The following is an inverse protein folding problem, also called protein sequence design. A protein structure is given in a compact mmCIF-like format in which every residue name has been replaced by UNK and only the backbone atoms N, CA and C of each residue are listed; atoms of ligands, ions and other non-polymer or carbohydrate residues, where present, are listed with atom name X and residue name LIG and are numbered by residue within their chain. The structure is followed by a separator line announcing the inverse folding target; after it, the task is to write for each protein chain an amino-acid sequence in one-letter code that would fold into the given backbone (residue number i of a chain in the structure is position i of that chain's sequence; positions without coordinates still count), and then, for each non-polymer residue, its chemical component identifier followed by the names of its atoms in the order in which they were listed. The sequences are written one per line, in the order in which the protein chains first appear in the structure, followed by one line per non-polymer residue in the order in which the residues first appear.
data_IF_676738670697
#
_entry.id   IF_676738670697
#
_cell.length_a   1.000
_cell.length_b   1.000
_cell.length_c   1.000
_cell.angle_alpha   90.00
_cell.angle_beta   90.00
_cell.angle_gamma   90.00
#
_symmetry.space_group_name_H-M   'P 1'
#
loop_
_entity.id
_entity.type
_entity.pdbx_description
1 polymer ?
#
# COMPACT_ATOMS: atom_id res chain seq x y z
N UNK A 1 4.01 19.20 -14.49
CA UNK A 1 4.07 18.21 -13.48
C UNK A 1 2.23 17.53 -13.06
N UNK A 2 1.91 16.67 -13.18
CA UNK A 2 1.26 15.74 -13.89
C UNK A 2 0.11 15.82 -13.02
N UNK A 3 -1.00 16.44 -13.46
CA UNK A 3 -2.10 16.02 -12.08
C UNK A 3 -2.56 14.93 -12.34
N UNK A 4 -1.95 13.31 -12.99
CA UNK A 4 -1.94 11.99 -13.11
C UNK A 4 -1.40 11.35 -11.59
N UNK A 5 -0.10 11.96 -11.53
CA UNK A 5 0.65 11.58 -10.42
C UNK A 5 -0.16 12.00 -9.43
N UNK A 6 -0.57 12.89 -8.88
CA UNK A 6 -1.80 13.39 -7.92
C UNK A 6 -3.35 12.11 -7.65
N UNK A 7 -3.62 11.47 -9.04
CA UNK A 7 -4.66 11.01 -9.37
C UNK A 7 -4.43 9.55 -8.80
N UNK A 8 -3.21 8.94 -9.21
CA UNK A 8 -2.67 7.84 -8.35
C UNK A 8 -2.56 7.92 -7.03
N UNK A 9 -2.30 9.38 -6.43
CA UNK A 9 -1.43 9.25 -5.15
C UNK A 9 -3.16 9.12 -3.84
N UNK A 10 -4.13 9.81 -4.98
CA UNK A 10 -5.57 9.89 -4.30
C UNK A 10 -5.96 8.56 -4.21
N UNK A 11 -5.98 7.74 -5.48
CA UNK A 11 -6.21 5.84 -5.39
C UNK A 11 -5.48 5.00 -4.13
N UNK A 12 -3.98 5.57 -3.67
CA UNK A 12 -3.13 4.83 -2.92
C UNK A 12 -4.10 5.10 -1.96
N UNK A 13 -3.72 6.53 -1.60
CA UNK A 13 -4.62 7.13 0.02
C UNK A 13 -6.46 5.94 0.05
N UNK A 14 -7.06 5.71 -0.64
CA UNK A 14 -7.88 4.72 -0.80
C UNK A 14 -7.93 3.50 -0.38
N UNK A 15 -7.23 2.89 -1.44
CA UNK A 15 -6.44 1.59 -0.64
C UNK A 15 -5.94 1.93 0.62
N UNK A 16 -5.19 2.70 1.03
CA UNK A 16 -4.64 2.32 2.38
C UNK A 16 -5.65 2.64 3.70
N UNK A 17 -7.03 3.58 3.18
CA UNK A 17 -8.03 3.70 4.08
C UNK A 17 -8.94 2.13 4.10
N UNK A 18 -9.30 1.47 2.68
CA UNK A 18 -9.83 0.68 2.56
C UNK A 18 -8.80 -0.30 3.61
N UNK A 19 -7.60 -1.04 3.51
CA UNK A 19 -6.83 -1.65 4.03
C UNK A 19 -7.19 -1.26 5.66
N UNK A 20 -7.10 -0.29 6.15
CA UNK A 20 -6.80 -0.08 7.54
C UNK A 20 -8.71 -0.34 8.06
N UNK A 21 -9.45 -0.24 7.77
CA UNK A 21 -11.07 -0.66 7.96
C UNK A 21 -11.15 -2.21 8.15
N UNK A 22 -10.46 -2.77 6.73
CA UNK A 22 -10.31 -3.96 7.19
C UNK A 22 -9.36 -4.78 8.19
N UNK A 23 -8.66 -3.92 8.78
CA UNK A 23 -7.44 -4.73 8.82
C UNK A 23 -7.95 -3.94 10.66
N UNK A 24 -8.88 -3.38 11.17
CA UNK A 24 -9.18 -3.35 12.25
C UNK A 24 -10.33 -4.14 13.14
N UNK A 25 -10.13 -5.57 12.35
CA UNK A 25 -10.93 -6.79 13.15
C UNK A 25 -9.80 -7.99 13.15
N UNK A 26 -8.90 -7.54 12.56
CA UNK A 26 -7.36 -8.25 12.80
C UNK A 26 -6.89 -7.95 14.27
N UNK A 27 -6.42 -9.15 15.10
CA UNK A 27 -5.75 -8.57 16.57
C UNK A 27 -4.39 -9.35 16.18
N UNK A 28 -4.45 -10.75 15.52
CA UNK A 28 -3.03 -11.39 15.50
C UNK A 28 -3.11 -11.87 14.03
N UNK A 29 -1.77 -12.06 13.88
CA UNK A 29 -1.48 -12.46 12.38
C UNK A 29 -2.39 -14.09 11.94
N UNK A 30 -2.22 -14.75 12.85
CA UNK A 30 -2.90 -15.50 12.48
C UNK A 30 -4.72 -15.40 12.23
N UNK A 31 -5.28 -14.36 12.72
CA UNK A 31 -6.42 -14.42 12.16
C UNK A 31 -6.62 -14.19 10.70
N UNK A 32 -5.56 -13.84 10.04
CA UNK A 32 -6.09 -13.80 8.75
C UNK A 32 -5.92 -15.37 8.03
N UNK A 33 -6.19 -16.25 8.42
CA UNK A 33 -5.55 -17.47 8.15
C UNK A 33 -6.58 -18.70 9.05
N UNK A 34 -7.19 -18.73 10.08
CA UNK A 34 -7.95 -19.07 10.59
C UNK A 34 -9.25 -19.36 10.58
N UNK A 35 -9.91 -18.60 9.64
CA UNK A 35 -10.91 -18.59 9.59
C UNK A 35 -11.22 -18.24 8.00
N UNK A 36 -12.92 -18.42 7.19
CA UNK A 36 -13.06 -17.87 6.04
C UNK A 36 -13.20 -16.50 5.73
N UNK A 37 -13.56 -15.56 6.95
CA UNK A 37 -13.86 -14.14 7.31
C UNK A 37 -11.94 -13.37 7.01
N UNK A 38 -11.05 -14.60 7.99
CA UNK A 38 -9.86 -14.02 7.84
C UNK A 38 -9.13 -14.10 5.99
N UNK A 39 -9.47 -15.29 5.92
CA UNK A 39 -9.06 -15.48 4.33
C UNK A 39 -9.68 -14.48 3.63
N UNK A 40 -10.75 -14.01 4.02
CA UNK A 40 -11.23 -13.03 2.97
C UNK A 40 -10.48 -11.43 3.20
N UNK A 41 -10.62 -11.70 4.26
CA UNK A 41 -9.34 -10.05 4.57
C UNK A 41 -8.18 -9.98 4.22
N UNK A 42 -7.55 -11.19 4.13
CA UNK A 42 -6.48 -11.59 3.58
C UNK A 42 -5.80 -10.96 2.34
N UNK A 43 -7.33 -12.08 1.92
CA UNK A 43 -7.32 -12.03 -0.10
C UNK A 43 -7.52 -10.45 -0.60
N UNK A 44 -8.55 -9.71 0.32
CA UNK A 44 -8.51 -8.17 0.25
C UNK A 44 -7.55 -6.85 -0.08
N UNK A 45 -6.57 -7.49 1.05
CA UNK A 45 -5.77 -6.43 1.55
C UNK A 45 -4.71 -6.64 0.47
N UNK A 46 -4.19 -8.06 -0.23
CA UNK A 46 -3.18 -8.44 -0.82
C UNK A 46 -3.40 -7.93 -2.13
N UNK A 47 -4.74 -7.93 -2.32
CA UNK A 47 -5.23 -7.13 -3.36
C UNK A 47 -4.64 -5.72 -3.43
N UNK A 48 -4.99 -5.00 -3.05
CA UNK A 48 -5.04 -3.45 -2.91
C UNK A 48 -4.10 -3.06 -2.28
N UNK A 49 -2.51 -3.85 -2.01
CA UNK A 49 -0.95 -4.00 -1.85
C UNK A 49 -0.75 -3.93 -3.26
N UNK A 50 -1.26 -4.58 -4.21
CA UNK A 50 -0.61 -5.16 -4.98
C UNK A 50 -0.55 -3.63 -6.04
N UNK A 51 -2.18 -3.04 -6.02
CA UNK A 51 -2.32 -1.89 -6.84
C UNK A 51 -1.83 -0.84 -6.02
N UNK A 52 -1.89 -0.66 -4.75
CA UNK A 52 -0.74 0.58 -4.04
C UNK A 52 0.66 0.90 -4.75
N UNK A 53 1.06 -0.80 -4.93
CA UNK A 53 2.84 -1.16 -5.75
C UNK A 53 2.68 -0.65 -7.11
N UNK A 54 1.30 -1.01 -7.83
CA UNK A 54 1.32 -0.79 -9.43
C UNK A 54 1.16 0.83 -9.79
N UNK A 55 0.57 1.38 -8.77
CA UNK A 55 0.04 2.76 -8.58
C UNK A 55 1.67 3.75 -8.67
N UNK A 56 2.07 3.10 -7.59
CA UNK A 56 3.96 3.52 -7.51
C UNK A 56 4.36 3.77 -8.72
N UNK A 57 4.86 2.28 -9.16
CA UNK A 57 5.69 1.94 -10.36
C UNK A 57 4.97 2.99 -11.64
N UNK A 58 3.67 3.16 -11.60
CA UNK A 58 3.10 4.20 -12.51
C UNK A 58 3.42 5.71 -12.29
N UNK A 59 3.89 5.73 -11.14
CA UNK A 59 4.55 7.47 -10.49
C UNK A 59 6.17 7.61 -11.19
N UNK A 60 6.40 6.16 -10.99
CA UNK A 60 8.22 6.37 -11.14
C UNK A 60 8.06 6.04 -12.81
N UNK A 61 7.10 5.48 -13.44
CA UNK A 61 7.15 5.80 -14.53
C UNK A 61 6.41 7.18 -15.40
N UNK A 62 5.93 8.22 -14.92
CA UNK A 62 5.83 9.51 -15.47
C UNK A 62 6.76 10.89 -15.05
N UNK A 63 7.21 10.01 -13.77
CA UNK A 63 7.95 11.47 -13.40
C UNK A 63 9.41 10.70 -12.41
N UNK A 64 10.44 10.19 -13.00
CA UNK A 64 10.85 9.17 -12.04
C UNK A 64 11.98 10.02 -11.06
N UNK A 65 11.46 11.31 -10.58
CA UNK A 65 12.26 11.99 -9.63
C UNK A 65 11.62 12.35 -8.77
N UNK A 66 10.23 12.20 -8.88
CA UNK A 66 9.05 12.63 -7.99
C UNK A 66 9.35 12.30 -6.33
N UNK A 67 9.61 10.83 -6.55
CA UNK A 67 9.41 10.20 -5.16
C UNK A 67 10.98 10.36 -4.34
N UNK A 68 12.02 10.90 -4.92
CA UNK A 68 13.23 11.10 -4.35
C UNK A 68 12.53 12.87 -3.27
N UNK A 69 11.69 13.18 -3.26
CA UNK A 69 11.75 14.56 -2.88
C UNK A 69 10.58 13.96 -1.37
N UNK A 70 10.81 12.53 -1.24
CA UNK A 70 10.02 11.81 -0.05
C UNK A 70 10.48 10.83 0.79
N UNK A 71 11.89 10.94 0.92
CA UNK A 71 12.84 9.61 1.31
C UNK A 71 12.31 9.51 2.58
N UNK A 72 11.25 9.23 3.45
CA UNK A 72 10.99 8.84 4.51
C UNK A 72 10.33 7.58 4.54
N UNK A 73 10.12 7.38 3.13
CA UNK A 73 9.24 5.96 2.65
C UNK A 73 10.32 5.11 1.57
N UNK A 74 10.47 3.45 1.79
CA UNK A 74 11.39 3.40 1.01
C UNK A 74 10.32 2.74 -0.17
N UNK A 75 10.38 3.61 -1.00
CA UNK A 75 9.52 3.28 -2.39
C UNK A 75 9.63 1.71 -3.39
N UNK A 76 11.08 1.26 -3.41
CA UNK A 76 11.74 0.85 -4.13
C UNK A 76 10.99 -0.63 -3.19
N UNK A 77 11.03 -0.84 -1.74
CA UNK A 77 10.26 -1.57 -1.33
C UNK A 77 8.61 -1.92 -1.75
N UNK A 78 8.11 -1.23 -2.05
CA UNK A 78 6.56 -1.08 -1.86
C UNK A 78 6.28 -1.88 -3.05
N UNK A 79 6.78 -1.29 -4.08
CA UNK A 79 7.76 -1.59 -5.52
C UNK A 79 7.10 -3.49 -5.69
N UNK A 80 8.76 -3.57 -4.82
CA UNK A 80 9.14 -5.45 -4.31
C UNK A 80 8.02 -6.02 -4.37
N UNK A 81 7.41 -5.40 -3.22
CA UNK A 81 5.89 -6.05 -2.43
C UNK A 81 5.00 -6.56 -3.78
N UNK A 82 4.81 -5.55 -4.18
CA UNK A 82 3.80 -5.93 -5.53
C UNK A 82 4.35 -7.07 -6.10
N UNK A 83 5.16 -7.24 -6.75
CA UNK A 83 6.37 -8.13 -7.30
C UNK A 83 6.33 -9.70 -6.28
N UNK A 84 6.09 -9.55 -5.23
CA UNK A 84 6.24 -10.94 -4.52
C UNK A 84 4.52 -11.29 -4.62
N UNK A 85 3.48 -10.38 -3.86
CA UNK A 85 2.42 -10.60 -3.98
C UNK A 85 1.95 -11.11 -5.17
N UNK A 86 2.47 -10.49 -6.42
CA UNK A 86 1.47 -10.98 -7.77
C UNK A 86 2.50 -12.87 -8.15
N UNK A 87 3.77 -12.85 -7.58
CA UNK A 87 4.16 -14.23 -8.32
C UNK A 87 4.03 -15.30 -7.44
N UNK A 88 3.94 -14.71 -6.00
CA UNK A 88 3.63 -15.95 -4.44
C UNK A 88 2.42 -15.83 -3.87
N UNK A 89 1.38 -15.60 -4.98
CA UNK A 89 0.08 -15.60 -3.80
C UNK A 89 -0.39 -16.30 -3.19
N UNK A 90 -0.14 -17.53 -3.40
CA UNK A 90 -0.76 -19.17 -2.62
C UNK A 90 0.55 -19.42 -1.66
N UNK A 91 1.13 -18.55 -1.59
CA UNK A 91 2.83 -18.66 -0.75
C UNK A 91 2.95 -17.38 0.50
N UNK A 92 1.74 -16.57 0.33
CA UNK A 92 1.84 -15.51 0.57
C UNK A 92 1.95 -15.82 2.39
N UNK A 93 3.21 -14.87 3.07
CA UNK A 93 3.27 -15.31 4.33
C UNK A 93 2.24 -13.80 5.15
N UNK A 94 1.44 -14.92 5.91
CA UNK A 94 -0.08 -13.72 6.62
C UNK A 94 0.92 -12.69 7.62
N UNK A 95 2.14 -13.44 8.58
CA UNK A 95 2.64 -12.74 9.41
C UNK A 95 3.22 -11.05 8.79
N UNK A 96 4.24 -11.46 7.60
CA UNK A 96 4.50 -10.33 7.11
C UNK A 96 3.57 -9.56 6.68
N UNK A 97 2.16 -9.43 5.72
CA UNK A 97 1.41 -8.65 5.74
C UNK A 97 0.76 -8.09 6.76
N UNK A 98 0.52 -8.99 7.93
CA UNK A 98 -0.13 -8.10 8.96
C UNK A 98 0.75 -7.28 9.54
N UNK A 99 2.11 -7.04 9.43
CA UNK A 99 3.02 -6.50 10.13
C UNK A 99 3.74 -5.34 9.10
N UNK A 100 2.79 -5.18 7.96
CA UNK A 100 3.26 -4.20 6.41
C UNK A 100 1.73 -3.64 7.16
N UNK A 101 0.55 -4.49 7.50
CA UNK A 101 -0.79 -3.83 8.02
C UNK A 101 -0.48 -2.58 8.86
N UNK A 102 0.41 -3.02 10.30
CA UNK A 102 0.53 -2.44 11.45
C UNK A 102 1.22 -1.61 11.57
N UNK A 103 2.47 -1.32 10.84
CA UNK A 103 2.98 -1.02 10.97
C UNK A 103 4.26 0.33 9.07
N UNK A 104 3.80 -0.70 8.58
CA UNK A 104 4.19 0.39 7.03
C UNK A 104 2.86 0.72 6.54
N UNK A 105 1.82 0.38 6.37
CA UNK A 105 0.79 1.51 5.96
C UNK A 105 0.35 2.42 6.98
N UNK A 106 0.38 2.77 8.10
CA UNK A 106 0.82 4.15 8.64
C UNK A 106 1.32 5.23 8.55
N UNK A 107 2.51 3.92 8.26
CA UNK A 107 3.86 5.24 7.80
C UNK A 107 3.55 6.21 6.38
N UNK A 108 2.98 5.14 5.39
CA UNK A 108 2.54 5.15 3.80
C UNK A 108 1.66 6.46 3.77
N UNK A 109 0.65 6.24 4.80
CA UNK A 109 -0.61 6.94 4.89
C UNK A 109 -0.54 8.26 5.13
N UNK A 110 0.83 9.24 6.22
CA UNK A 110 1.60 10.14 6.41
C UNK A 110 1.92 10.64 5.45
N UNK A 111 2.91 9.90 4.55
CA UNK A 111 3.53 10.72 3.27
C UNK A 111 2.54 10.79 2.22
N UNK A 112 1.38 10.20 2.02
CA UNK A 112 0.99 10.22 0.71
C UNK A 112 0.27 11.35 0.98
N UNK A 113 -0.41 11.93 2.43
CA UNK A 113 -1.33 12.96 2.46
C UNK A 113 -0.16 14.05 2.67
N UNK A 114 0.68 14.09 3.18
CA UNK A 114 1.50 14.94 2.69
C UNK A 114 1.93 15.46 1.27
N UNK A 115 1.97 14.51 0.21
CA UNK A 115 2.15 14.62 -1.13
C UNK A 115 0.93 15.04 -1.81
N UNK A 116 -0.45 14.73 -1.01
CA UNK A 116 -1.66 15.66 -1.67
C UNK A 116 -2.05 16.74 -1.07
N UNK A 117 -1.31 17.12 0.26
CA UNK A 117 -1.16 18.41 0.35
C UNK A 117 -0.59 19.46 -0.55
N UNK A 118 0.43 18.92 -1.09
CA UNK A 118 1.51 19.91 -1.80
C UNK A 118 0.84 19.74 -3.38
N UNK A 119 -0.29 19.08 -3.77
CA UNK A 119 -0.92 19.68 -4.89
C UNK A 119 -1.71 20.78 -4.89
N UNK A 120 -2.43 21.54 -3.53
CA UNK A 120 -2.26 22.29 -3.46
C UNK A 120 -1.33 23.81 -3.57
N UNK A 121 -0.29 23.64 -3.65
CA UNK A 121 0.54 24.38 -3.34
C UNK A 121 1.08 25.09 -2.03
N UNK A 122 0.46 23.64 -0.92
CA UNK A 122 0.74 24.45 0.50
C UNK A 122 2.47 24.11 0.94
#
# INVERSE_FOLDING_TARGET
MSEEIYERFEFILESIVIIQTRFEKVKFPDDLVNSQDGITILDSIAMRLQAIGDNIKSVVKLDSKFLSKYPDIEWEKIMKMRDVISHHYEGLDHEIIFNICKSKIPELKLSVELILKQRNGV
#
